data_IF_668995717786
#
_entry.id   IF_668995717786
#
_cell.length_a   1.000
_cell.length_b   1.000
_cell.length_c   1.000
_cell.angle_alpha   90.00
_cell.angle_beta   90.00
_cell.angle_gamma   90.00
#
_symmetry.space_group_name_H-M   'P 1'
#
loop_
_entity.id
_entity.type
_entity.pdbx_description
1 polymer ?
#
# COMPACT_ATOMS: atom_id res chain seq x y z
N UNK A 1 4.73 7.96 -14.66
CA UNK A 1 3.64 8.75 -15.39
C UNK A 1 3.83 9.83 -15.40
N UNK A 2 4.53 10.71 -15.06
CA UNK A 2 5.05 12.13 -15.53
C UNK A 2 5.54 12.28 -17.15
N UNK A 3 5.71 11.64 -17.71
CA UNK A 3 5.92 11.90 -19.03
C UNK A 3 4.48 11.63 -19.76
N UNK A 4 3.58 11.09 -19.15
CA UNK A 4 2.36 11.09 -19.78
C UNK A 4 1.64 12.07 -19.96
N UNK A 5 0.56 12.67 -20.89
CA UNK A 5 -0.60 13.60 -21.00
C UNK A 5 -1.51 13.19 -20.25
N UNK A 6 -2.78 13.36 -19.90
CA UNK A 6 -4.07 13.03 -19.08
C UNK A 6 -4.54 11.74 -19.58
N UNK A 7 -4.69 12.10 -20.89
CA UNK A 7 -5.28 11.03 -21.69
C UNK A 7 -4.34 9.86 -22.04
N UNK A 8 -3.84 10.23 -22.28
CA UNK A 8 -2.56 8.43 -21.66
C UNK A 8 -1.85 8.10 -20.58
N UNK A 9 -2.49 8.79 -19.35
CA UNK A 9 -2.44 8.26 -17.99
C UNK A 9 -4.02 7.58 -17.81
N UNK A 10 -4.66 7.97 -18.31
CA UNK A 10 -6.69 7.50 -18.48
C UNK A 10 -6.33 6.46 -18.97
N UNK A 11 -5.85 6.00 -20.24
CA UNK A 11 -5.94 4.61 -21.05
C UNK A 11 -4.72 3.96 -20.22
N UNK A 12 -3.48 4.05 -19.60
CA UNK A 12 -2.64 3.46 -18.87
C UNK A 12 -3.75 2.67 -17.83
N UNK A 13 -4.95 3.26 -16.66
CA UNK A 13 -5.31 2.50 -16.07
C UNK A 13 -6.14 2.04 -16.76
N UNK A 14 -6.84 2.16 -17.57
CA UNK A 14 -8.27 0.65 -18.55
C UNK A 14 -7.22 0.05 -18.84
N UNK A 15 -6.04 -0.15 -18.94
CA UNK A 15 -5.61 -0.86 -19.85
C UNK A 15 -5.12 -1.84 -18.41
N UNK A 16 -4.53 -1.56 -17.84
CA UNK A 16 -3.95 -2.46 -16.48
C UNK A 16 -5.61 -2.83 -15.87
N UNK A 17 -6.54 -2.25 -15.92
CA UNK A 17 -8.23 -3.04 -15.29
C UNK A 17 -8.54 -3.92 -16.01
N UNK A 18 -8.44 -3.73 -17.55
CA UNK A 18 -8.48 -4.71 -18.66
C UNK A 18 -7.72 -5.78 -18.67
N UNK A 19 -6.60 -6.06 -18.74
CA UNK A 19 -5.49 -6.92 -18.44
C UNK A 19 -5.52 -7.82 -17.31
N UNK A 20 -5.75 -6.95 -15.81
CA UNK A 20 -5.95 -8.04 -14.94
C UNK A 20 -7.58 -9.37 -15.00
N UNK A 21 -7.98 -8.70 -15.62
CA UNK A 21 -9.51 -8.80 -15.63
C UNK A 21 -9.41 -10.24 -17.24
N UNK A 22 -8.65 -9.73 -17.37
CA UNK A 22 -8.72 -11.07 -19.06
C UNK A 22 -7.74 -11.87 -18.53
N UNK A 23 -6.94 -11.72 -17.63
CA UNK A 23 -5.57 -12.51 -17.21
C UNK A 23 -5.70 -13.21 -16.16
N UNK A 24 -7.09 -13.26 -15.16
CA UNK A 24 -6.88 -13.31 -13.94
C UNK A 24 -8.63 -13.30 -13.26
N UNK A 25 -9.62 -12.95 -14.16
CA UNK A 25 -11.12 -12.66 -13.88
C UNK A 25 -11.20 -11.91 -12.63
N UNK A 26 -10.17 -11.28 -12.05
CA UNK A 26 -10.62 -10.32 -10.69
C UNK A 26 -10.28 -8.82 -11.42
N UNK A 27 -11.61 -7.97 -10.60
CA UNK A 27 -11.74 -6.82 -10.73
C UNK A 27 -9.84 -6.00 -9.92
N UNK A 28 -9.82 -5.30 -10.73
CA UNK A 28 -8.75 -4.39 -9.75
C UNK A 28 -9.12 -3.23 -9.51
N UNK A 29 -8.75 -3.35 -7.58
CA UNK A 29 -9.18 -2.30 -6.80
C UNK A 29 -8.11 -1.51 -6.50
N UNK A 30 -7.32 -1.48 -6.42
CA UNK A 30 -6.58 -0.43 -6.10
C UNK A 30 -5.33 -0.82 -7.18
N UNK A 31 -3.95 0.15 -6.60
CA UNK A 31 -2.53 -0.11 -7.21
C UNK A 31 -1.26 0.58 -6.64
N UNK A 32 -0.17 0.13 -6.46
CA UNK A 32 0.91 1.25 -6.35
C UNK A 32 1.02 1.10 -8.05
N UNK A 33 1.24 2.93 -8.38
CA UNK A 33 1.58 3.23 -8.99
C UNK A 33 3.36 2.61 -10.30
N UNK A 34 3.43 2.89 -11.37
CA UNK A 34 4.93 2.32 -11.61
C UNK A 34 6.28 3.45 -11.01
N UNK A 35 7.34 3.01 -10.04
CA UNK A 35 8.21 3.78 -9.37
C UNK A 35 7.74 4.90 -9.00
N UNK A 36 6.52 4.60 -8.34
CA UNK A 36 5.80 5.79 -7.56
C UNK A 36 5.61 6.89 -8.24
N UNK A 37 5.57 6.95 -9.27
CA UNK A 37 5.64 8.01 -10.51
C UNK A 37 4.36 8.88 -10.82
N UNK A 38 3.39 8.98 -9.84
CA UNK A 38 1.96 9.52 -9.87
C UNK A 38 2.20 10.92 -9.78
N UNK A 39 1.18 11.38 -10.46
CA UNK A 39 1.07 13.01 -10.60
C UNK A 39 -0.16 13.94 -9.78
N UNK A 40 -0.34 14.99 -9.74
CA UNK A 40 -1.46 15.73 -9.09
C UNK A 40 -2.64 15.31 -9.73
N UNK A 41 -2.83 14.42 -10.82
CA UNK A 41 -4.09 14.10 -11.42
C UNK A 41 -4.19 12.89 -11.11
N UNK A 42 -3.34 11.95 -10.58
CA UNK A 42 -3.03 10.40 -10.73
C UNK A 42 -4.56 9.93 -9.81
N UNK A 43 -4.58 10.48 -8.48
CA UNK A 43 -6.08 10.09 -7.57
C UNK A 43 -7.34 10.54 -8.36
N UNK A 44 -7.42 11.75 -9.01
CA UNK A 44 -8.79 11.65 -9.69
C UNK A 44 -8.79 10.94 -10.89
N UNK A 45 -7.86 10.55 -11.99
CA UNK A 45 -7.91 9.31 -12.55
C UNK A 45 -7.99 7.90 -12.24
N UNK A 46 -7.40 7.73 -11.07
CA UNK A 46 -7.85 6.41 -10.46
C UNK A 46 -8.79 5.99 -9.88
N UNK A 47 -9.96 7.47 -9.26
CA UNK A 47 -11.26 6.93 -9.28
C UNK A 47 -11.97 7.27 -10.07
N UNK A 48 -12.07 7.88 -11.18
CA UNK A 48 -12.82 7.97 -12.46
C UNK A 48 -12.49 7.10 -13.22
N UNK A 49 -11.68 5.67 -13.26
CA UNK A 49 -11.31 4.18 -13.60
C UNK A 49 -11.98 3.53 -12.43
N UNK A 50 -12.50 3.92 -11.44
CA UNK A 50 -13.25 3.24 -10.41
C UNK A 50 -12.18 2.31 -9.50
N UNK A 51 -10.61 2.94 -9.14
CA UNK A 51 -10.42 2.28 -8.30
C UNK A 51 -10.42 3.14 -6.70
N UNK A 52 -10.54 1.91 -5.64
CA UNK A 52 -10.91 2.73 -4.46
C UNK A 52 -9.60 3.04 -3.83
N UNK A 53 -8.45 2.54 -3.88
CA UNK A 53 -7.03 2.90 -2.94
C UNK A 53 -5.82 3.01 -3.82
N UNK A 54 -4.95 3.85 -3.78
CA UNK A 54 -3.73 4.31 -4.01
C UNK A 54 -2.62 3.59 -2.59
N UNK A 55 -1.40 3.39 -2.93
CA UNK A 55 -0.19 3.37 -2.34
C UNK A 55 1.11 3.86 -2.92
N UNK A 56 0.86 5.00 -3.31
CA UNK A 56 2.27 5.64 -3.54
C UNK A 56 2.33 6.87 -2.83
N UNK A 57 1.56 7.02 -1.50
CA UNK A 57 2.26 8.01 -0.59
C UNK A 57 2.21 7.76 0.52
N UNK A 58 3.77 7.47 1.25
CA UNK A 58 4.52 7.27 2.54
C UNK A 58 4.38 8.30 3.65
N UNK A 59 2.97 8.78 4.09
CA UNK A 59 3.02 9.48 4.51
C UNK A 59 2.16 9.24 6.40
N UNK A 60 1.94 8.38 6.26
CA UNK A 60 0.93 7.65 7.53
C UNK A 60 0.94 6.21 7.93
N UNK A 61 0.89 5.60 9.20
CA UNK A 61 0.51 4.43 9.27
C UNK A 61 -0.89 3.79 9.37
N UNK A 62 -1.66 4.63 8.97
CA UNK A 62 -3.60 4.49 9.03
C UNK A 62 -3.83 4.97 7.20
N UNK A 63 -4.79 4.04 6.89
CA UNK A 63 -5.56 4.41 6.11
C UNK A 63 -5.98 6.10 5.75
N UNK A 64 -6.04 6.80 4.50
CA UNK A 64 -6.55 7.93 5.22
C UNK A 64 -7.10 8.51 3.90
N UNK A 65 -8.91 9.49 3.36
CA UNK A 65 -9.13 9.50 2.52
C UNK A 65 -8.60 10.60 1.35
N UNK A 66 -8.44 10.21 0.70
CA UNK A 66 -7.63 11.39 -0.67
C UNK A 66 -9.29 12.41 -1.23
N UNK A 67 -9.37 13.18 -1.27
CA UNK A 67 -9.90 14.33 -2.04
C UNK A 67 -10.32 13.78 -3.49
N UNK A 68 -10.93 13.70 -3.96
CA UNK A 68 -10.76 13.27 -5.62
C UNK A 68 -12.61 13.59 -6.32
N UNK A 69 -12.42 14.15 -7.31
CA UNK A 69 -13.17 14.51 -8.10
C UNK A 69 -14.40 13.87 -8.03
N UNK A 70 -14.48 12.45 -8.55
CA UNK A 70 -15.76 11.92 -8.28
C UNK A 70 -15.18 10.40 -7.36
N UNK A 71 -16.17 9.43 -6.82
CA UNK A 71 -15.65 8.09 -6.43
C UNK A 71 -15.54 8.45 -4.71
N UNK A 72 -15.12 7.24 -4.15
CA UNK A 72 -14.08 7.35 -3.22
C UNK A 72 -12.37 6.86 -3.54
N UNK A 73 -11.95 7.67 -2.74
CA UNK A 73 -10.11 7.07 -2.65
C UNK A 73 -9.78 7.06 -1.52
N UNK A 74 -9.27 6.22 -1.20
CA UNK A 74 -8.17 5.86 0.11
C UNK A 74 -6.67 5.74 -0.25
N UNK A 75 -5.59 6.14 0.47
CA UNK A 75 -4.57 6.04 0.29
C UNK A 75 -4.22 4.93 1.43
N UNK A 76 -3.33 3.56 1.06
CA UNK A 76 -3.09 2.56 1.94
C UNK A 76 -1.75 2.53 2.20
N UNK A 77 -1.14 2.80 3.49
CA UNK A 77 0.14 3.03 3.92
C UNK A 77 0.76 2.05 2.99
N UNK A 78 2.29 2.81 2.42
CA UNK A 78 3.48 1.74 2.41
C UNK A 78 4.61 1.93 2.26
N UNK A 79 5.76 1.20 2.59
CA UNK A 79 6.69 1.37 2.62
C UNK A 79 7.80 1.48 1.74
N UNK A 80 8.86 2.14 1.50
CA UNK A 80 10.29 2.55 0.79
C UNK A 80 10.83 2.42 1.79
N UNK A 81 11.13 1.97 3.13
CA UNK A 81 12.07 2.01 4.06
C UNK A 81 12.14 0.31 4.32
N UNK A 82 10.63 -0.38 4.56
CA UNK A 82 10.98 -1.84 4.64
C UNK A 82 10.51 -2.56 2.87
N UNK A 83 11.53 -2.15 1.98
CA UNK A 83 11.52 -2.44 0.65
C UNK A 83 13.03 -3.39 0.59
N UNK A 84 12.61 -4.57 -0.01
CA UNK A 84 13.94 -5.27 -0.24
C UNK A 84 14.48 -4.59 -1.30
N UNK A 85 14.16 -3.82 -2.05
CA UNK A 85 15.18 -3.57 -3.87
C UNK A 85 15.63 -2.25 -3.42
N UNK A 86 15.09 -1.19 -2.49
CA UNK A 86 16.17 0.01 -2.44
C UNK A 86 16.97 -0.45 -1.24
N UNK A 87 16.69 -1.28 -0.60
CA UNK A 87 17.39 -1.65 0.70
C UNK A 87 18.72 -2.55 0.24
N UNK A 88 18.63 -3.80 -0.26
CA UNK A 88 19.84 -4.67 -1.13
C UNK A 88 20.23 -3.94 -1.35
N UNK A 89 19.63 -2.69 -2.45
CA UNK A 89 21.25 -1.79 -3.61
C UNK A 89 21.89 -0.86 -2.54
N UNK A 90 21.88 -0.57 -0.89
CA UNK A 90 23.06 0.16 -0.59
C UNK A 90 23.48 -0.54 0.83
N UNK A 91 23.62 -1.85 0.26
CA UNK A 91 24.24 -2.70 0.92
C UNK A 91 24.17 -3.27 2.28
N UNK A 92 22.90 -3.44 2.66
CA UNK A 92 22.29 -4.16 3.49
C UNK A 92 21.59 -5.48 3.06
N UNK A 93 21.74 -6.50 3.89
CA UNK A 93 21.32 -7.72 3.97
C UNK A 93 19.98 -8.66 4.26
N UNK A 94 19.50 -9.52 3.95
CA UNK A 94 18.46 -10.30 4.30
C UNK A 94 18.21 -10.30 5.89
N UNK A 95 19.31 -10.58 6.43
CA UNK A 95 19.63 -10.44 7.92
C UNK A 95 19.09 -8.65 8.85
N UNK A 96 19.66 -8.12 8.04
CA UNK A 96 19.10 -6.62 8.59
C UNK A 96 17.70 -6.31 8.24
N UNK A 97 17.32 -6.40 6.91
CA UNK A 97 16.00 -6.69 6.65
C UNK A 97 15.11 -6.80 7.47
N UNK A 98 15.25 -8.70 8.22
CA UNK A 98 14.06 -8.95 8.95
C UNK A 98 14.65 -8.65 10.56
N UNK A 99 15.60 -7.99 10.73
CA UNK A 99 16.02 -7.06 12.10
C UNK A 99 14.79 -5.47 11.85
N UNK A 100 15.11 -5.34 10.90
CA UNK A 100 14.15 -3.90 10.78
C UNK A 100 12.46 -3.99 10.74
N UNK A 101 12.33 -5.33 10.09
CA UNK A 101 11.05 -5.43 9.97
C UNK A 101 10.49 -5.87 11.23
N UNK A 102 11.13 -6.90 12.13
CA UNK A 102 10.53 -7.02 13.67
C UNK A 102 10.74 -5.74 14.37
N UNK A 103 11.80 -4.60 14.62
CA UNK A 103 11.25 -3.56 15.12
C UNK A 103 10.25 -2.59 14.78
N UNK A 104 9.98 -2.56 13.53
CA UNK A 104 8.95 -2.19 13.16
C UNK A 104 7.59 -2.30 13.57
N UNK A 105 7.36 -3.99 13.19
CA UNK A 105 6.38 -4.60 13.87
C UNK A 105 6.19 -4.06 15.67
N UNK A 106 6.88 -4.61 16.55
CA UNK A 106 7.11 -4.22 17.42
C UNK A 106 6.28 -2.89 18.09
N UNK A 107 6.86 -2.17 16.92
CA UNK A 107 6.60 -0.84 17.97
C UNK A 107 4.89 -0.21 17.09
N UNK A 108 4.85 -0.80 15.60
CA UNK A 108 3.01 -1.01 15.02
C UNK A 108 2.43 -1.54 16.07
N UNK A 109 2.84 -2.64 16.44
CA UNK A 109 1.94 -3.54 17.53
C UNK A 109 1.53 -3.40 18.94
N UNK A 110 2.66 -2.35 19.37
CA UNK A 110 2.65 -1.55 20.58
C UNK A 110 1.25 -0.33 20.72
N UNK A 111 1.70 0.15 19.01
CA UNK A 111 0.83 1.26 19.24
C UNK A 111 -1.24 0.56 18.77
N UNK A 112 -1.00 -0.47 18.08
CA UNK A 112 -2.56 -1.09 17.90
C UNK A 112 -3.30 -1.64 18.96
N UNK A 113 -2.47 -1.43 20.19
CA UNK A 113 -3.57 -1.38 21.04
C UNK A 113 -4.50 -0.63 21.40
N UNK A 114 -4.23 0.47 20.78
CA UNK A 114 -5.69 1.78 21.03
C UNK A 114 -5.74 2.05 19.60
N UNK A 115 -5.68 1.71 18.53
CA UNK A 115 -5.87 1.66 17.38
C UNK A 115 -4.85 1.31 15.89
N UNK A 116 -5.46 0.59 15.22
CA UNK A 116 -4.82 -0.64 14.30
C UNK A 116 -4.18 0.19 12.97
N UNK A 117 -2.49 -0.25 13.24
CA UNK A 117 -1.88 0.48 12.20
C UNK A 117 -1.87 -0.78 10.82
N UNK A 118 -0.94 0.01 9.97
CA UNK A 118 -0.51 -1.09 8.62
C UNK A 118 0.48 -1.03 8.27
N UNK A 119 1.19 -2.51 8.57
CA UNK A 119 2.77 -2.62 8.33
C UNK A 119 2.96 -3.45 6.83
N UNK A 120 3.13 -2.44 5.71
CA UNK A 120 3.57 -3.04 4.44
C UNK A 120 4.72 -3.24 4.68
N UNK A 121 5.39 -4.32 3.96
CA UNK A 121 6.49 -5.19 3.64
C UNK A 121 6.54 -5.12 2.37
N UNK A 122 7.53 -4.26 1.39
CA UNK A 122 7.43 -4.67 -0.08
C UNK A 122 8.45 -5.73 -0.24
N UNK A 123 8.27 -6.17 -1.23
CA UNK A 123 9.13 -7.75 -1.74
C UNK A 123 8.62 -7.87 -3.17
N UNK A 124 10.31 -8.27 -3.73
CA UNK A 124 10.77 -8.48 -4.92
C UNK A 124 10.93 -10.03 -5.19
N UNK A 125 10.22 -10.98 -5.87
CA UNK A 125 10.39 -12.47 -5.58
C UNK A 125 11.95 -12.79 -6.27
N UNK A 126 12.63 -12.29 -6.94
CA UNK A 126 13.81 -12.17 -7.65
C UNK A 126 14.94 -11.56 -6.78
N UNK A 127 14.48 -10.86 -5.73
CA UNK A 127 15.26 -10.17 -4.61
C UNK A 127 15.45 -11.34 -3.26
N UNK A 128 14.50 -10.99 -2.43
CA UNK A 128 13.97 -11.85 -1.34
C UNK A 128 13.73 -13.25 -1.56
N UNK A 129 13.88 -13.88 -3.07
CA UNK A 129 13.39 -15.58 -2.86
C UNK A 129 14.77 -15.90 -3.19
N UNK A 130 15.89 -14.81 -3.53
CA UNK A 130 17.22 -16.08 -3.46
C UNK A 130 17.39 -16.84 -2.66
N UNK A 131 18.02 -17.88 -2.45
CA UNK A 131 18.39 -19.00 -2.03
C UNK A 131 19.13 -18.56 -0.46
N UNK A 132 19.78 -17.46 -0.76
CA UNK A 132 20.83 -17.17 0.60
C UNK A 132 19.76 -16.15 1.58
N UNK A 133 18.51 -15.76 1.21
CA UNK A 133 17.57 -14.58 1.79
C UNK A 133 16.49 -15.45 2.02
N UNK A 134 15.98 -16.07 1.15
CA UNK A 134 14.15 -16.79 1.71
C UNK A 134 14.49 -17.10 3.00
N UNK A 135 15.43 -17.77 4.08
CA UNK A 135 14.86 -17.93 5.37
C UNK A 135 14.31 -16.89 5.67
N UNK A 136 14.74 -15.38 5.55
CA UNK A 136 15.23 -14.47 6.33
C UNK A 136 13.21 -13.76 6.11
N UNK A 137 12.93 -14.43 5.05
CA UNK A 137 11.32 -13.96 4.63
C UNK A 137 10.59 -15.01 5.96
N UNK A 138 10.70 -16.29 5.56
CA UNK A 138 10.17 -17.40 6.77
C UNK A 138 10.59 -16.65 8.41
N UNK A 139 11.60 -16.52 8.62
CA UNK A 139 11.48 -15.69 9.73
C UNK A 139 11.01 -14.53 10.47
N UNK A 140 10.76 -13.13 9.17
CA UNK A 140 10.00 -12.26 9.45
C UNK A 140 8.72 -12.70 9.59
N UNK A 141 8.08 -13.38 8.84
CA UNK A 141 6.82 -13.91 8.90
C UNK A 141 6.09 -15.05 9.86
N UNK A 142 6.87 -15.64 10.19
CA UNK A 142 6.77 -16.83 11.87
C UNK A 142 7.02 -15.74 12.23
N UNK A 143 7.83 -14.79 12.86
CA UNK A 143 7.97 -14.10 14.10
C UNK A 143 6.42 -13.21 14.56
N UNK A 144 5.69 -12.18 12.89
CA UNK A 144 4.82 -11.51 13.19
C UNK A 144 3.83 -11.87 13.07
N UNK A 145 3.28 -13.52 12.91
CA UNK A 145 2.24 -14.18 12.74
C UNK A 145 2.50 -14.99 14.09
N UNK A 146 3.22 -14.95 14.37
CA UNK A 146 2.90 -15.55 16.04
C UNK A 146 2.49 -15.22 17.11
N UNK A 147 2.68 -13.85 16.96
CA UNK A 147 1.18 -12.19 17.69
C UNK A 147 0.09 -12.69 17.40
N UNK A 148 -0.88 -12.23 18.64
CA UNK A 148 -2.18 -12.49 18.91
C UNK A 148 -2.91 -11.19 17.85
N UNK A 149 -3.95 -10.96 17.40
CA UNK A 149 -4.03 -9.51 16.73
C UNK A 149 -4.40 -9.01 15.49
N UNK A 150 -3.10 -9.80 15.16
CA UNK A 150 -2.25 -9.57 13.59
C UNK A 150 -3.40 -9.87 12.79
N UNK A 151 -3.65 -9.09 11.49
CA UNK A 151 -4.64 -9.09 10.60
C UNK A 151 -3.49 -9.22 9.32
N UNK A 152 -3.90 -10.64 9.06
CA UNK A 152 -2.46 -11.42 7.86
C UNK A 152 -4.13 -10.77 6.68
N UNK A 153 -3.90 -10.00 5.61
CA UNK A 153 -5.14 -9.33 4.86
C UNK A 153 -4.25 -8.62 3.42
N UNK A 154 -4.84 -8.45 2.34
CA UNK A 154 -4.12 -7.11 1.73
C UNK A 154 -4.77 -6.31 1.15
N UNK A 155 -4.14 -5.15 0.86
CA UNK A 155 -4.62 -3.93 0.61
C UNK A 155 -5.79 -3.55 -0.12
N UNK A 156 -6.80 -4.11 -0.51
CA UNK A 156 -8.07 -4.93 -1.11
C UNK A 156 -9.34 -4.17 -0.18
N UNK A 157 -8.72 -5.38 1.01
CA UNK A 157 -9.47 -5.54 2.01
C UNK A 157 -9.25 -4.40 3.00
N UNK A 158 -8.28 -4.12 3.37
CA UNK A 158 -8.07 -2.73 4.11
C UNK A 158 -8.82 -1.44 3.60
N UNK A 159 -8.86 -1.31 2.33
CA UNK A 159 -9.14 -0.25 1.71
C UNK A 159 -11.05 -0.33 1.86
N UNK A 160 -11.27 -1.73 2.08
CA UNK A 160 -12.86 -1.88 1.82
C UNK A 160 -13.08 -1.86 2.77
N UNK A 161 -12.79 -2.25 4.11
CA UNK A 161 -12.90 -1.93 5.34
C UNK A 161 -12.69 -0.35 6.30
N UNK A 162 -11.50 0.14 5.62
CA UNK A 162 -11.61 1.92 5.60
C UNK A 162 -13.18 2.47 5.20
N UNK A 163 -13.14 2.07 4.03
CA UNK A 163 -14.36 2.63 3.08
C UNK A 163 -15.64 2.50 4.06
N UNK A 164 -15.74 1.47 4.28
CA UNK A 164 -17.25 0.47 4.96
C UNK A 164 -17.37 1.58 6.19
N UNK A 165 -16.10 1.42 6.99
CA UNK A 165 -16.38 2.10 8.30
C UNK A 165 -15.73 2.81 9.29
N UNK A 166 -14.60 3.82 8.68
CA UNK A 166 -14.07 4.47 8.73
C UNK A 166 -14.57 6.24 7.97
N UNK A 167 -14.26 5.92 6.74
CA UNK A 167 -14.18 6.74 5.20
C UNK A 167 -14.86 8.14 5.64
N UNK A 168 -16.19 8.01 6.21
CA UNK A 168 -16.89 9.22 6.34
C UNK A 168 -16.58 9.66 7.44
N UNK A 169 -16.66 9.39 8.56
CA UNK A 169 -15.94 9.75 9.72
C UNK A 169 -14.97 11.01 9.74
N UNK A 170 -13.78 10.11 8.94
CA UNK A 170 -12.98 10.79 8.55
C UNK A 170 -12.69 12.22 7.56
N UNK A 171 -13.31 12.25 6.67
CA UNK A 171 -13.97 13.07 5.69
C UNK A 171 -14.79 14.47 6.76
N UNK A 172 -15.66 13.90 7.49
CA UNK A 172 -16.26 14.87 8.45
C UNK A 172 -15.62 15.92 9.22
N UNK A 173 -14.60 15.04 9.92
CA UNK A 173 -13.97 14.95 10.87
C UNK A 173 -12.34 16.63 10.13
N UNK A 174 -12.21 16.12 8.69
CA UNK A 174 -11.57 16.78 8.29
C UNK A 174 -12.30 18.32 7.39
N UNK A 175 -13.48 17.89 7.58
CA UNK A 175 -14.39 19.16 6.58
C UNK A 175 -14.50 20.40 7.97
N UNK A 176 -14.39 19.96 9.25
CA UNK A 176 -14.47 20.98 10.43
C UNK A 176 -12.70 21.82 10.75
N UNK A 177 -11.78 21.21 9.40
CA UNK A 177 -10.94 22.21 9.46
C UNK A 177 -10.51 23.02 8.59
N UNK A 178 -11.07 22.76 7.20
CA UNK A 178 -11.77 23.91 5.87
C UNK A 178 -12.10 25.10 6.46
N UNK A 179 -11.04 26.04 6.62
CA UNK A 179 -11.62 27.41 6.77
C UNK A 179 -12.17 27.73 5.06
#
# INVERSE_FOLDING_TARGET
LYAYTEEEEREFYRDNIDTLKRQTGKQLKGMLGPAISGTVRTPDLMAEAGLIYHTDWMHDDQPVPINVNSGKLVSVPYSIELNDSPLFRVNYEADYFAEICKRQFDQLYKEGAESGRVMCIALHPFLIGQPHRIKFLDEILSYILAHDGVWQTTADDIAEYYIKNYYDQAVDHAQQFKA
#
